data_IF_009495248382
#
_entry.id   IF_009495248382
#
_cell.length_a   1.000
_cell.length_b   1.000
_cell.length_c   1.000
_cell.angle_alpha   90.00
_cell.angle_beta   90.00
_cell.angle_gamma   90.00
#
_symmetry.space_group_name_H-M   'P 1'
#
loop_
_entity.id
_entity.type
_entity.pdbx_description
1 polymer ?
#
# COMPACT_ATOMS: atom_id res chain seq x y z
N UNK A 1 12.68 -20.64 76.95
CA UNK A 1 11.14 -20.11 75.78
C UNK A 1 11.91 -19.64 74.65
N UNK A 2 11.83 -20.87 73.52
CA UNK A 2 12.02 -20.19 72.31
C UNK A 2 11.12 -19.85 71.00
N UNK A 3 11.28 -18.54 70.70
CA UNK A 3 10.75 -17.82 70.17
C UNK A 3 10.43 -18.75 68.76
N UNK A 4 9.45 -19.25 67.94
CA UNK A 4 9.50 -19.70 66.64
C UNK A 4 9.30 -18.10 65.94
N UNK A 5 10.18 -18.10 65.08
CA UNK A 5 10.64 -16.79 64.28
C UNK A 5 9.02 -17.30 62.89
N UNK A 6 8.56 -16.97 62.90
CA UNK A 6 7.27 -16.88 61.53
C UNK A 6 7.87 -16.78 60.10
N UNK A 7 8.26 -17.79 59.64
CA UNK A 7 9.03 -18.01 57.99
C UNK A 7 7.75 -18.01 56.86
N UNK A 8 6.88 -17.86 57.26
CA UNK A 8 5.54 -18.10 56.54
C UNK A 8 5.52 -16.73 55.67
N UNK A 9 5.25 -14.79 55.80
CA UNK A 9 5.16 -14.47 54.94
C UNK A 9 6.22 -14.53 53.91
N UNK A 10 8.01 -14.61 54.10
CA UNK A 10 8.64 -14.53 53.46
C UNK A 10 8.71 -15.66 52.24
N UNK A 11 8.47 -16.67 52.45
CA UNK A 11 8.01 -17.89 51.96
C UNK A 11 7.31 -17.48 50.60
N UNK A 12 6.12 -16.50 50.90
CA UNK A 12 4.74 -16.72 50.57
C UNK A 12 5.03 -15.38 49.31
N UNK A 13 5.73 -14.52 49.79
CA UNK A 13 6.51 -13.42 48.66
C UNK A 13 6.91 -14.00 47.61
N UNK A 14 8.08 -14.88 47.96
CA UNK A 14 9.28 -15.37 47.24
C UNK A 14 8.57 -16.55 46.42
N UNK A 15 7.72 -16.83 46.49
CA UNK A 15 6.61 -17.94 45.93
C UNK A 15 5.34 -17.19 44.71
N UNK A 16 5.35 -15.67 45.29
CA UNK A 16 4.73 -15.20 43.82
C UNK A 16 5.79 -14.44 43.55
N UNK A 17 6.94 -13.78 43.58
CA UNK A 17 7.93 -13.65 43.13
C UNK A 17 8.41 -14.42 42.11
N UNK A 18 8.28 -15.53 42.00
CA UNK A 18 8.94 -16.63 41.11
C UNK A 18 7.55 -17.11 40.58
N UNK A 19 6.24 -16.64 40.57
CA UNK A 19 5.11 -16.59 40.04
C UNK A 19 5.04 -15.56 39.08
N UNK A 20 5.68 -14.87 39.09
CA UNK A 20 5.39 -13.21 38.48
C UNK A 20 6.75 -13.55 37.53
N UNK A 21 8.03 -13.93 37.68
CA UNK A 21 9.23 -14.44 37.05
C UNK A 21 9.47 -15.67 36.23
N UNK A 22 8.54 -16.62 36.44
CA UNK A 22 8.26 -17.74 35.54
C UNK A 22 7.04 -17.57 34.17
N UNK A 23 6.29 -16.44 34.57
CA UNK A 23 5.36 -15.76 33.03
C UNK A 23 6.34 -14.85 32.49
N UNK A 24 7.27 -14.75 32.01
CA UNK A 24 7.98 -13.97 31.03
C UNK A 24 7.42 -14.78 29.67
N UNK A 25 6.07 -14.45 29.41
CA UNK A 25 5.44 -14.60 28.08
C UNK A 25 6.45 -14.42 26.90
N UNK A 26 7.42 -15.09 26.35
CA UNK A 26 7.79 -14.98 25.36
C UNK A 26 7.03 -14.71 24.36
N UNK A 27 7.12 -13.46 24.24
CA UNK A 27 5.89 -12.95 22.93
C UNK A 27 6.86 -13.03 21.80
N UNK A 28 6.25 -14.31 21.20
CA UNK A 28 6.78 -15.20 19.94
C UNK A 28 5.57 -14.63 19.38
N UNK A 29 6.13 -13.03 18.22
CA UNK A 29 5.24 -12.97 16.70
C UNK A 29 5.52 -14.37 16.15
N UNK A 30 3.92 -14.78 16.05
CA UNK A 30 3.91 -16.20 14.91
C UNK A 30 3.32 -15.73 14.20
N UNK A 31 3.69 -15.66 12.61
CA UNK A 31 2.95 -15.64 11.93
C UNK A 31 2.27 -16.80 11.59
N UNK A 32 0.34 -16.25 11.75
CA UNK A 32 -0.91 -17.21 11.44
C UNK A 32 -1.19 -17.00 9.91
N UNK A 33 -1.60 -17.81 9.07
CA UNK A 33 -2.47 -17.71 8.02
C UNK A 33 -3.62 -17.18 7.84
N UNK A 34 -4.06 -15.77 7.42
CA UNK A 34 -5.46 -15.49 7.45
C UNK A 34 -6.52 -16.39 6.47
N UNK A 35 -7.59 -16.66 6.65
CA UNK A 35 -8.56 -17.32 5.20
C UNK A 35 -8.75 -16.26 3.87
N UNK A 36 -7.95 -16.36 3.51
CA UNK A 36 -7.88 -15.59 1.94
C UNK A 36 -7.58 -14.06 2.00
N UNK A 37 -7.55 -13.46 1.13
CA UNK A 37 -8.60 -13.20 0.11
C UNK A 37 -8.18 -14.97 -1.02
N UNK A 38 -9.06 -15.24 -1.83
CA UNK A 38 -8.70 -16.26 -2.52
C UNK A 38 -8.53 -16.29 -4.22
N UNK A 39 -9.11 -15.00 -4.07
CA UNK A 39 -8.54 -14.30 -5.60
C UNK A 39 -6.77 -14.29 -6.14
N UNK A 40 -6.17 -15.20 -6.14
CA UNK A 40 -5.06 -15.43 -6.35
C UNK A 40 -3.69 -14.42 -5.84
N UNK A 41 -2.54 -13.77 -6.26
CA UNK A 41 -1.67 -12.96 -5.91
C UNK A 41 -2.41 -12.01 -5.50
N UNK A 42 -1.82 -11.73 -3.93
CA UNK A 42 -1.87 -10.89 -3.00
C UNK A 42 -0.79 -9.47 -3.89
N UNK A 43 -0.91 -8.58 -4.42
CA UNK A 43 0.04 -7.78 -5.05
C UNK A 43 0.25 -6.34 -4.34
N UNK A 44 -1.05 -6.21 -3.45
CA UNK A 44 -1.05 -4.39 -2.42
C UNK A 44 -1.98 -5.12 -1.47
N UNK A 45 -1.57 -3.96 -0.18
CA UNK A 45 -2.20 -4.11 1.22
C UNK A 45 -2.11 -2.61 1.25
N UNK A 46 -3.19 -2.35 2.13
CA UNK A 46 -3.52 -0.90 2.84
C UNK A 46 -4.25 -1.54 3.78
N UNK A 47 -4.20 -0.43 4.85
CA UNK A 47 -5.50 -0.26 6.36
C UNK A 47 -5.71 0.77 6.65
N UNK A 48 -6.94 0.89 7.08
CA UNK A 48 -7.28 1.83 7.79
C UNK A 48 -8.35 1.69 9.25
N UNK A 49 -8.07 1.95 9.99
CA UNK A 49 -9.00 0.98 11.12
C UNK A 49 -8.76 -0.14 11.45
N UNK A 50 -9.77 -0.82 11.67
CA UNK A 50 -10.12 -1.92 11.57
C UNK A 50 -10.12 -3.14 10.00
N UNK A 51 -9.86 -1.80 8.90
CA UNK A 51 -10.23 -2.18 7.67
C UNK A 51 -9.16 -2.64 6.84
N UNK A 52 -9.32 -3.47 6.40
CA UNK A 52 -8.02 -3.97 5.78
C UNK A 52 -8.29 -4.50 3.61
N UNK A 53 -7.53 -3.67 3.44
CA UNK A 53 -7.60 -3.86 2.05
C UNK A 53 -6.83 -4.60 1.21
N UNK A 54 -6.79 -5.72 0.48
CA UNK A 54 -6.01 -6.37 -0.48
C UNK A 54 -6.39 -6.14 -1.68
N UNK A 55 -5.42 -5.68 -2.63
CA UNK A 55 -5.36 -5.77 -4.14
C UNK A 55 -4.85 -7.35 -4.98
N UNK A 56 -5.44 -7.81 -5.76
CA UNK A 56 -5.46 -8.80 -6.20
C UNK A 56 -4.93 -8.86 -7.92
N UNK A 57 -4.38 -10.00 -8.20
CA UNK A 57 -3.96 -10.33 -9.85
C UNK A 57 -5.43 -10.37 -10.14
N UNK A 58 -5.96 -10.18 -11.10
CA UNK A 58 -7.33 -10.18 -11.63
C UNK A 58 -8.54 -10.04 -11.23
N UNK A 59 -8.72 -10.63 -9.91
CA UNK A 59 -9.94 -9.99 -9.34
C UNK A 59 -9.83 -9.08 -8.65
N UNK A 60 -9.50 -7.94 -8.52
CA UNK A 60 -9.77 -6.72 -7.75
C UNK A 60 -9.69 -6.51 -6.49
N UNK A 61 -10.06 -6.10 -5.60
CA UNK A 61 -9.57 -5.50 -4.57
C UNK A 61 -10.91 -6.06 -3.40
N UNK A 62 -10.19 -6.58 -2.40
CA UNK A 62 -10.71 -7.47 -1.58
C UNK A 62 -10.99 -6.58 0.02
N UNK A 63 -12.02 -6.66 0.98
CA UNK A 63 -11.96 -6.45 1.98
C UNK A 63 -11.92 -6.97 3.38
N UNK A 64 -11.38 -7.00 4.53
CA UNK A 64 -11.69 -7.25 5.83
C UNK A 64 -12.20 -6.12 6.31
N UNK A 65 -12.63 -6.22 7.30
CA UNK A 65 -13.26 -6.08 8.44
C UNK A 65 -13.13 -6.69 9.60
N UNK A 66 -12.30 -7.76 10.24
CA UNK A 66 -12.14 -8.40 11.52
C UNK A 66 -10.26 -9.02 11.52
N UNK A 67 -9.42 -8.38 10.59
CA UNK A 67 -8.26 -8.55 11.22
C UNK A 67 -8.28 -9.64 10.31
N UNK A 68 -8.90 -9.89 8.58
CA UNK A 68 -7.92 -10.66 8.26
C UNK A 68 -8.60 -11.98 8.27
N UNK A 69 -9.28 -12.13 9.11
CA UNK A 69 -10.22 -13.82 9.29
C UNK A 69 -11.56 -14.41 8.69
N UNK A 70 -11.16 -13.03 7.84
CA UNK A 70 -12.51 -13.15 6.66
C UNK A 70 -12.25 -11.74 5.64
N UNK A 71 -12.64 -12.28 4.11
CA UNK A 71 -12.71 -10.98 2.97
C UNK A 71 -13.70 -11.39 2.24
N UNK A 72 -14.07 -10.18 2.09
CA UNK A 72 -15.27 -9.68 0.69
C UNK A 72 -14.77 -9.14 -0.51
N UNK A 73 -15.17 -9.37 -1.64
CA UNK A 73 -15.02 -8.72 -3.12
C UNK A 73 -15.38 -7.58 -2.48
N UNK A 74 -14.76 -6.45 -3.08
CA UNK A 74 -15.58 -5.31 -3.50
C UNK A 74 -15.92 -5.07 -4.91
N UNK A 75 -16.41 -3.37 -5.04
CA UNK A 75 -17.33 -3.38 -6.45
C UNK A 75 -16.26 -3.35 -7.67
N UNK A 76 -14.74 -2.92 -6.88
CA UNK A 76 -13.39 -2.94 -8.28
C UNK A 76 -13.66 -4.69 -8.15
N UNK A 77 -13.93 -4.94 -9.46
CA UNK A 77 -13.91 -6.66 -9.07
C UNK A 77 -12.71 -6.47 -11.37
N UNK A 78 -12.51 -7.86 -11.04
CA UNK A 78 -12.07 -8.02 -12.20
C UNK A 78 -10.54 -7.05 -12.53
N UNK A 79 -9.85 -6.95 -11.81
CA UNK A 79 -8.94 -6.22 -12.32
C UNK A 79 -7.58 -6.54 -11.60
N UNK A 80 -6.47 -6.61 -12.09
CA UNK A 80 -5.13 -6.68 -11.36
C UNK A 80 -4.82 -5.26 -10.95
N UNK A 81 -4.76 -5.01 -9.61
CA UNK A 81 -4.69 -4.60 -8.68
C UNK A 81 -2.98 -4.71 -7.98
N UNK A 82 -2.30 -3.05 -8.56
CA UNK A 82 -0.78 -3.76 -8.52
C UNK A 82 -0.76 -2.50 -7.32
N UNK A 83 -1.44 -1.93 -6.69
CA UNK A 83 -1.03 -0.64 -6.03
C UNK A 83 -2.42 -0.28 -5.04
N UNK A 84 -2.81 0.09 -3.28
CA UNK A 84 -3.32 0.69 -2.98
C UNK A 84 -3.01 1.54 -1.90
N UNK A 85 -3.82 2.47 -2.07
CA UNK A 85 -2.92 4.01 -0.81
C UNK A 85 -4.46 4.52 -0.31
N UNK A 86 -4.41 4.85 1.31
CA UNK A 86 -5.56 5.53 1.98
C UNK A 86 -5.43 6.90 2.44
N UNK A 87 -5.87 7.75 2.43
CA UNK A 87 -6.32 8.99 3.14
C UNK A 87 -7.68 9.56 3.50
N UNK A 88 -7.52 9.05 5.06
CA UNK A 88 -9.01 9.03 5.45
C UNK A 88 -9.73 8.62 5.14
N UNK A 89 -10.70 8.86 4.34
CA UNK A 89 -11.94 8.09 3.56
C UNK A 89 -11.50 7.49 2.61
N UNK A 90 -10.21 7.74 1.77
CA UNK A 90 -10.04 7.73 0.16
C UNK A 90 -9.83 6.68 0.18
N UNK A 91 -9.95 5.87 -0.75
CA UNK A 91 -9.05 4.55 -0.93
C UNK A 91 -9.03 4.69 -2.30
N UNK A 92 -7.58 4.69 -2.77
CA UNK A 92 -7.06 4.44 -3.91
C UNK A 92 -6.37 3.45 -4.60
N UNK A 93 -6.59 3.17 -5.93
CA UNK A 93 -6.36 1.57 -6.37
C UNK A 93 -5.52 2.12 -8.04
N UNK A 94 -4.44 1.63 -7.74
CA UNK A 94 -4.20 1.52 -9.18
C UNK A 94 -3.77 0.15 -9.85
N UNK A 95 -4.54 -0.04 -11.29
CA UNK A 95 -4.76 -0.86 -11.98
C UNK A 95 -4.20 -1.39 -13.15
N UNK A 96 -3.70 -2.64 -13.44
CA UNK A 96 -3.25 -2.88 -14.57
C UNK A 96 -4.12 -4.00 -15.10
N UNK A 97 -4.41 -3.79 -16.26
CA UNK A 97 -5.31 -5.15 -17.13
C UNK A 97 -4.91 -4.55 -18.35
N UNK A 98 -5.18 -5.85 -19.59
CA UNK A 98 -5.17 -5.49 -20.72
C UNK A 98 -5.56 -4.38 -21.47
N UNK A 99 -5.55 -3.62 -21.87
CA UNK A 99 -6.50 -2.37 -22.38
C UNK A 99 -7.29 -1.55 -21.32
N UNK A 100 -7.60 -2.06 -19.74
CA UNK A 100 -8.46 -1.15 -18.66
C UNK A 100 -7.69 -0.64 -17.65
N UNK A 101 -6.57 0.87 -17.74
CA UNK A 101 -5.83 1.22 -16.52
C UNK A 101 -6.92 1.65 -16.36
N UNK A 102 -6.34 2.44 -15.38
CA UNK A 102 -6.78 3.34 -14.56
C UNK A 102 -6.34 3.26 -12.64
N UNK A 103 -6.84 4.66 -12.57
CA UNK A 103 -6.52 5.36 -11.08
C UNK A 103 -7.86 5.37 -10.18
N UNK A 104 -8.37 4.67 -9.37
CA UNK A 104 -9.90 4.23 -8.77
C UNK A 104 -9.36 5.02 -7.69
N UNK A 105 -10.79 5.76 -7.43
CA UNK A 105 -11.30 6.39 -5.88
C UNK A 105 -12.43 5.87 -5.47
N UNK A 106 -12.34 5.08 -4.26
CA UNK A 106 -13.56 4.75 -3.15
C UNK A 106 -13.34 6.13 -2.44
N UNK A 107 -14.80 6.66 -1.86
CA UNK A 107 -14.85 7.23 -0.62
C UNK A 107 -15.92 6.33 0.50
N UNK A 108 -16.27 5.19 0.05
CA UNK A 108 -17.29 4.39 1.15
C UNK A 108 -16.88 2.73 1.10
N UNK A 109 -15.59 2.72 1.74
CA UNK A 109 -14.72 1.06 1.83
C UNK A 109 -15.29 0.37 0.94
N UNK A 110 -15.14 0.94 -0.50
CA UNK A 110 -14.90 -0.25 -1.67
C UNK A 110 -16.31 -0.27 -2.37
N UNK A 111 -17.37 0.06 -1.57
CA UNK A 111 -18.60 -0.42 -1.63
C UNK A 111 -19.06 0.29 -3.35
N UNK A 112 -18.56 1.32 -3.68
CA UNK A 112 -18.27 2.09 -5.40
C UNK A 112 -17.01 2.64 -5.09
N UNK A 113 -16.67 2.51 -6.86
CA UNK A 113 -15.46 3.35 -7.60
C UNK A 113 -15.48 4.02 -8.25
N UNK A 114 -14.70 4.93 -8.46
CA UNK A 114 -15.12 5.81 -9.74
C UNK A 114 -13.17 6.26 -10.00
N UNK A 115 -13.00 5.93 -11.27
CA UNK A 115 -12.25 6.56 -11.99
C UNK A 115 -11.59 7.75 -11.97
N UNK A 116 -10.20 8.29 -11.35
CA UNK A 116 -9.84 9.52 -11.50
C UNK A 116 -9.61 10.26 -13.11
N UNK A 117 -9.61 11.59 -12.70
CA UNK A 117 -9.20 12.39 -13.80
C UNK A 117 -7.40 11.85 -14.73
N UNK A 118 -7.31 10.93 -14.22
CA UNK A 118 -5.86 10.38 -14.73
C UNK A 118 -5.54 9.63 -15.72
N UNK A 119 -6.99 9.76 -16.62
CA UNK A 119 -6.53 8.90 -18.17
C UNK A 119 -5.24 8.52 -18.65
N UNK A 120 -4.65 7.72 -17.96
CA UNK A 120 -3.72 7.28 -18.84
C UNK A 120 -3.76 6.57 -19.60
N UNK A 121 -3.81 6.66 -20.78
CA UNK A 121 -3.92 5.51 -21.89
C UNK A 121 -3.30 4.50 -22.14
N UNK A 122 -3.07 3.47 -21.67
CA UNK A 122 -2.79 1.98 -21.69
C UNK A 122 -1.55 2.64 -20.70
N UNK A 123 -1.44 2.66 -19.57
CA UNK A 123 -0.52 2.66 -18.32
C UNK A 123 -0.64 2.18 -17.43
N UNK A 124 0.65 1.32 -16.56
CA UNK A 124 0.36 0.59 -15.39
C UNK A 124 0.39 2.08 -14.53
N UNK A 125 -0.20 1.39 -12.73
CA UNK A 125 -0.06 2.33 -11.77
C UNK A 125 0.41 1.29 -11.47
N UNK A 126 1.80 1.36 -10.49
CA UNK A 126 2.59 0.44 -10.25
C UNK A 126 3.12 0.61 -8.45
N UNK A 127 2.41 2.24 -8.00
CA UNK A 127 3.01 2.51 -6.79
C UNK A 127 1.61 3.62 -6.74
N UNK A 128 1.49 3.59 -5.49
CA UNK A 128 0.72 4.96 -4.64
C UNK A 128 1.15 5.90 -3.68
N UNK A 129 1.77 6.37 -3.12
CA UNK A 129 2.00 7.35 -2.36
C UNK A 129 1.34 8.08 -1.96
N UNK A 130 0.99 8.34 -0.28
CA UNK A 130 0.16 9.14 -0.13
C UNK A 130 1.10 10.05 1.44
N UNK A 131 1.32 11.93 1.14
CA UNK A 131 2.11 12.61 1.83
C UNK A 131 1.09 13.78 2.48
N UNK A 132 0.28 13.96 3.47
CA UNK A 132 -0.49 14.59 3.51
C UNK A 132 -1.92 14.93 2.76
N UNK A 133 -2.07 16.11 1.82
CA UNK A 133 -2.74 15.80 1.15
C UNK A 133 -2.24 15.64 -0.59
N UNK A 134 -1.10 14.80 -0.56
CA UNK A 134 -0.80 14.91 -1.93
C UNK A 134 -0.51 13.41 -1.84
N UNK A 135 -1.04 13.24 -3.05
CA UNK A 135 -1.10 11.69 -3.87
C UNK A 135 -0.31 12.07 -4.67
N UNK A 136 0.58 11.00 -5.02
CA UNK A 136 1.99 10.50 -6.26
C UNK A 136 1.41 8.77 -6.81
N UNK A 137 1.42 9.14 -7.90
CA UNK A 137 1.42 8.08 -8.17
C UNK A 137 2.40 7.82 -9.33
N UNK A 138 3.21 6.44 -9.09
CA UNK A 138 3.92 5.92 -9.67
C UNK A 138 3.69 5.22 -11.00
N UNK A 139 3.81 5.33 -11.94
CA UNK A 139 3.21 4.48 -13.57
C UNK A 139 4.41 4.46 -14.17
N UNK A 140 4.56 3.52 -15.05
CA UNK A 140 5.35 3.02 -15.82
C UNK A 140 6.46 4.74 -17.20
N UNK A 141 5.81 5.74 -16.96
CA UNK A 141 5.75 7.04 -17.75
C UNK A 141 6.69 8.14 -16.41
N UNK A 142 6.66 7.38 -15.23
CA UNK A 142 7.22 8.23 -14.27
C UNK A 142 5.89 8.56 -13.21
N UNK A 143 6.21 9.65 -12.52
CA UNK A 143 5.83 9.92 -10.74
C UNK A 143 4.35 11.26 -11.50
N UNK A 144 3.20 11.50 -10.83
CA UNK A 144 2.01 12.14 -11.30
C UNK A 144 1.74 12.59 -9.76
N UNK A 145 1.70 13.70 -9.68
CA UNK A 145 1.38 14.32 -8.11
C UNK A 145 0.02 15.30 -8.49
N UNK A 146 -0.99 14.57 -7.01
CA UNK A 146 -1.89 15.75 -7.19
C UNK A 146 -2.23 15.99 -5.78
N UNK A 147 -2.18 17.12 -5.99
CA UNK A 147 -2.41 17.77 -4.34
C UNK A 147 -3.91 18.84 -4.02
N UNK A 148 -5.02 18.21 -4.83
CA UNK A 148 -6.35 18.35 -4.41
C UNK A 148 -7.32 17.25 -4.93
N UNK A 149 -7.24 17.02 -3.62
CA UNK A 149 -8.01 15.02 -3.66
C UNK A 149 -8.48 14.26 -4.94
N UNK A 150 -7.14 14.26 -5.99
CA UNK A 150 -6.84 13.46 -7.29
C UNK A 150 -8.01 14.08 -8.17
N UNK A 151 -8.62 15.24 -7.80
CA UNK A 151 -9.22 16.04 -8.57
C UNK A 151 -8.29 16.27 -10.23
N UNK A 152 -7.55 16.46 -9.97
CA UNK A 152 -6.27 16.88 -11.21
C UNK A 152 -5.13 16.34 -10.89
N UNK A 153 -4.12 15.98 -11.77
CA UNK A 153 -2.53 15.21 -11.83
C UNK A 153 -1.45 16.30 -12.60
N UNK A 154 -0.72 16.25 -11.98
CA UNK A 154 0.55 17.81 -13.00
C UNK A 154 1.69 16.21 -12.75
N UNK A 155 2.19 15.89 -14.23
CA UNK A 155 3.93 15.09 -14.05
C UNK A 155 4.78 15.65 -13.42
N UNK A 156 5.54 14.90 -12.39
CA UNK A 156 6.46 15.84 -11.74
C UNK A 156 7.67 15.90 -12.64
N UNK A 157 9.02 16.14 -12.47
CA UNK A 157 10.05 16.09 -13.07
C UNK A 157 10.62 14.82 -13.28
N UNK A 158 9.95 14.05 -12.69
CA UNK A 158 10.57 12.74 -12.37
C UNK A 158 9.38 11.73 -13.88
N UNK A 159 9.87 12.00 -14.76
CA UNK A 159 8.89 11.88 -16.05
C UNK A 159 9.73 10.51 -16.48
N UNK A 160 9.48 9.66 -16.99
CA UNK A 160 10.41 8.38 -17.94
C UNK A 160 10.50 9.06 -19.52
N UNK A 161 11.32 10.49 -19.75
CA UNK A 161 11.52 11.07 -20.94
C UNK A 161 12.54 9.83 -21.14
N UNK A 162 12.02 8.77 -21.98
CA UNK A 162 13.12 8.26 -22.87
C UNK A 162 13.42 9.44 -23.61
N UNK A 163 14.91 9.89 -23.72
CA UNK A 163 15.54 10.96 -24.72
C UNK A 163 15.14 10.85 -26.22
N UNK A 164 13.68 10.89 -26.40
CA UNK A 164 13.32 10.90 -27.69
C UNK A 164 13.63 12.29 -28.09
N UNK A 165 13.51 12.61 -29.55
CA UNK A 165 14.37 14.02 -30.29
C UNK A 165 13.71 15.09 -29.25
N UNK A 166 14.45 15.88 -28.49
CA UNK A 166 14.18 16.85 -27.78
C UNK A 166 13.29 18.10 -29.13
N UNK A 167 12.29 18.61 -28.78
CA UNK A 167 11.61 19.59 -29.49
C UNK A 167 12.91 20.49 -29.37
N UNK A 168 13.76 20.24 -30.40
CA UNK A 168 14.81 21.20 -31.25
C UNK A 168 14.27 21.59 -32.64
N UNK A 169 14.35 22.89 -33.26
CA UNK A 169 14.22 22.92 -35.08
C UNK A 169 14.95 21.90 -35.53
N UNK A 170 14.60 21.38 -36.64
CA UNK A 170 15.76 20.36 -37.12
C UNK A 170 16.86 20.33 -37.50
N UNK A 171 17.61 19.33 -36.56
CA UNK A 171 19.32 19.10 -37.07
C UNK A 171 19.09 17.47 -36.74
N UNK A 172 19.19 17.03 -38.02
CA UNK A 172 20.08 15.41 -38.83
C UNK A 172 20.39 14.83 -37.54
N UNK A 173 19.68 14.29 -36.40
CA UNK A 173 21.42 12.98 -35.91
C UNK A 173 20.78 11.88 -35.68
N UNK A 174 21.70 10.87 -35.69
CA UNK A 174 21.49 9.36 -35.95
C UNK A 174 21.55 8.72 -33.96
N UNK A 175 20.78 7.37 -33.91
CA UNK A 175 20.48 7.66 -32.54
C UNK A 175 21.30 6.85 -31.64
N UNK A 176 22.08 7.38 -30.57
CA UNK A 176 22.46 6.06 -29.74
C UNK A 176 21.84 6.21 -28.30
N UNK A 177 21.63 5.54 -27.69
CA UNK A 177 20.77 5.60 -26.91
C UNK A 177 21.91 4.44 -25.70
N UNK A 178 22.50 5.55 -25.16
CA UNK A 178 23.33 5.64 -23.86
C UNK A 178 24.23 6.44 -23.14
N UNK A 179 23.67 7.26 -22.80
CA UNK A 179 23.95 8.38 -21.26
C UNK A 179 23.59 9.60 -21.13
N UNK A 180 22.81 10.09 -20.21
CA UNK A 180 22.84 11.41 -20.21
C UNK A 180 23.61 11.80 -18.62
N UNK A 181 24.77 12.52 -18.87
CA UNK A 181 25.47 12.96 -18.12
C UNK A 181 25.26 14.51 -17.66
N UNK A 182 25.12 15.11 -16.66
CA UNK A 182 24.74 16.19 -16.24
C UNK A 182 25.84 16.89 -16.56
N UNK A 183 25.86 18.16 -17.25
CA UNK A 183 26.74 19.61 -17.16
C UNK A 183 26.26 20.19 -16.30
N UNK A 184 26.57 20.72 -14.90
CA UNK A 184 26.28 21.95 -14.92
C UNK A 184 27.30 22.73 -15.13
N UNK A 185 26.79 23.81 -15.60
CA UNK A 185 27.64 25.01 -15.44
C UNK A 185 27.58 25.98 -14.45
#
# INVERSE_FOLDING_TARGET
MKKSKTIFPAVFLLLQITHCALNIDNCKAQWEQTNGPYGGDVKALAASGSNIFAGTNDYGVYLSTNNGTSWKQTALNDRDVRSLAISGNNIFAGTNVNGNYGLYLSTNNGTSWMQTALALNNRSFNALAISGSSIFAGTDFGVYLSTNNSTSWTQTALNNRMCGPLQFPAATYLQDNSRCISLHE
#
